data_IF_492459945642
#
_entry.id   IF_492459945642
#
_cell.length_a   1.000
_cell.length_b   1.000
_cell.length_c   1.000
_cell.angle_alpha   90.00
_cell.angle_beta   90.00
_cell.angle_gamma   90.00
#
_symmetry.space_group_name_H-M   'P 1'
#
loop_
_entity.id
_entity.type
_entity.pdbx_description
1 polymer ?
#
# COMPACT_ATOMS: atom_id res chain seq x y z
N UNK A 1 15.63 -8.70 8.21
CA UNK A 1 15.41 -8.39 6.28
C UNK A 1 14.94 -6.86 6.70
N UNK A 2 14.66 -5.60 5.75
CA UNK A 2 14.05 -4.49 6.08
C UNK A 2 13.34 -4.48 4.91
N UNK A 3 12.25 -3.81 4.97
CA UNK A 3 11.41 -3.61 3.68
C UNK A 3 11.34 -2.74 2.93
N UNK A 4 11.19 -3.10 1.83
CA UNK A 4 11.54 -1.68 0.79
C UNK A 4 10.09 -1.95 -0.48
N UNK A 5 10.20 -0.70 -1.00
CA UNK A 5 8.75 -0.60 -2.00
C UNK A 5 9.12 -0.18 -3.01
N UNK A 6 8.39 -0.41 -4.64
CA UNK A 6 9.16 -0.23 -5.95
C UNK A 6 9.28 1.03 -5.86
N UNK A 7 8.67 2.18 -5.41
CA UNK A 7 8.39 3.87 -5.73
C UNK A 7 10.04 3.77 -5.10
N UNK A 8 10.65 3.66 -3.96
CA UNK A 8 12.08 3.69 -3.26
C UNK A 8 12.98 3.68 -4.06
N UNK A 9 13.07 3.34 -5.78
CA UNK A 9 13.96 2.72 -6.44
C UNK A 9 14.67 4.12 -7.24
N UNK A 10 13.60 4.94 -7.41
CA UNK A 10 13.19 6.55 -8.00
C UNK A 10 14.59 7.58 -7.02
N UNK A 11 14.08 7.34 -5.82
CA UNK A 11 14.83 8.30 -4.63
C UNK A 11 16.29 7.74 -4.33
N UNK A 12 16.31 6.11 -4.44
CA UNK A 12 17.61 6.02 -4.33
C UNK A 12 18.66 5.86 -5.90
N UNK A 13 18.29 6.29 -6.96
CA UNK A 13 18.80 6.76 -8.06
C UNK A 13 19.59 7.90 -8.06
N UNK A 14 18.37 8.54 -7.18
CA UNK A 14 18.67 10.53 -7.61
C UNK A 14 19.58 10.14 -6.66
N UNK A 15 19.73 9.76 -5.14
CA UNK A 15 20.65 10.39 -3.88
C UNK A 15 21.92 9.48 -4.63
N UNK A 16 22.46 8.00 -5.17
CA UNK A 16 23.33 7.79 -5.96
C UNK A 16 23.58 8.61 -7.24
N UNK A 17 22.88 9.39 -7.52
CA UNK A 17 23.37 10.38 -8.77
C UNK A 17 23.62 11.75 -8.12
N UNK A 18 23.66 11.71 -7.09
CA UNK A 18 24.08 13.07 -6.41
C UNK A 18 23.20 14.14 -6.95
N UNK A 19 22.25 13.86 -7.19
CA UNK A 19 21.08 15.03 -7.97
C UNK A 19 20.01 15.30 -7.10
N UNK A 20 19.53 16.50 -7.89
CA UNK A 20 17.80 16.26 -7.05
C UNK A 20 17.09 16.03 -7.92
N UNK A 21 15.57 15.57 -7.43
CA UNK A 21 14.46 15.54 -8.09
C UNK A 21 13.98 16.54 -8.52
N UNK A 22 13.26 17.12 -9.79
CA UNK A 22 12.88 17.80 -10.06
C UNK A 22 11.65 18.61 -9.79
N UNK A 23 11.24 19.80 -9.58
CA UNK A 23 10.27 20.25 -8.88
C UNK A 23 9.44 20.82 -10.06
N UNK A 24 9.52 21.15 -11.41
CA UNK A 24 8.82 21.38 -12.57
C UNK A 24 9.89 20.49 -13.73
N UNK A 25 9.04 20.16 -15.11
CA UNK A 25 9.41 19.38 -16.31
C UNK A 25 8.56 20.09 -17.07
N UNK A 26 9.16 20.44 -18.47
CA UNK A 26 8.87 21.20 -19.18
C UNK A 26 7.47 22.21 -18.92
N UNK A 27 8.07 23.45 -18.12
CA UNK A 27 7.07 23.97 -17.79
C UNK A 27 5.86 23.73 -16.82
N UNK A 28 5.53 22.53 -16.32
CA UNK A 28 4.99 21.78 -15.52
C UNK A 28 5.27 21.23 -13.97
N UNK A 29 4.24 21.90 -13.47
CA UNK A 29 4.92 21.16 -11.77
C UNK A 29 4.58 19.71 -12.03
N UNK A 30 5.75 19.19 -11.33
CA UNK A 30 5.53 17.35 -10.95
C UNK A 30 5.29 16.85 -10.09
N UNK A 31 4.74 15.49 -9.60
CA UNK A 31 4.38 15.20 -8.22
C UNK A 31 5.80 14.68 -7.56
N UNK A 32 6.32 15.18 -6.46
CA UNK A 32 7.53 13.88 -5.87
C UNK A 32 7.72 13.30 -5.74
N UNK A 33 8.48 12.30 -6.13
CA UNK A 33 8.73 10.99 -5.67
C UNK A 33 8.19 10.61 -3.97
N UNK A 34 7.97 9.81 -4.10
CA UNK A 34 7.43 9.49 -2.87
C UNK A 34 7.89 8.10 -2.06
N UNK A 35 8.82 7.96 -3.00
CA UNK A 35 9.79 6.71 -1.99
C UNK A 35 10.70 7.59 -1.17
N UNK A 36 11.19 6.57 -0.54
CA UNK A 36 12.33 6.82 0.05
C UNK A 36 13.70 6.11 -0.10
N UNK A 37 15.25 6.13 -0.43
CA UNK A 37 16.23 6.10 -0.78
C UNK A 37 16.51 4.40 -0.02
N UNK A 38 16.94 3.32 -0.32
CA UNK A 38 17.36 2.68 0.50
C UNK A 38 18.39 2.18 0.45
N UNK A 39 19.36 3.09 0.32
CA UNK A 39 21.13 2.84 -0.07
C UNK A 39 21.41 2.57 1.50
N UNK A 40 20.56 2.75 2.95
CA UNK A 40 21.37 2.58 3.70
C UNK A 40 21.20 1.01 4.53
N UNK A 41 20.08 0.59 4.04
CA UNK A 41 19.78 -0.88 3.67
C UNK A 41 21.16 -1.47 2.98
N UNK A 42 21.46 -1.19 1.80
CA UNK A 42 22.69 -1.84 0.92
C UNK A 42 23.74 -1.62 1.64
N UNK A 43 23.86 -0.53 2.77
CA UNK A 43 25.22 0.18 3.16
C UNK A 43 24.97 -1.22 5.08
N UNK A 44 24.23 -1.42 4.78
CA UNK A 44 23.67 -2.70 6.28
C UNK A 44 23.75 -1.94 7.35
N UNK A 45 22.95 -0.34 6.91
CA UNK A 45 22.29 0.70 8.13
C UNK A 45 21.05 0.29 8.22
N UNK A 46 19.95 0.54 9.52
CA UNK A 46 18.67 0.50 9.82
C UNK A 46 18.11 1.13 9.00
N UNK A 47 16.90 1.49 8.33
CA UNK A 47 16.34 2.22 8.28
C UNK A 47 15.55 3.15 8.75
N UNK A 48 14.63 3.85 9.25
CA UNK A 48 13.75 4.65 10.50
C UNK A 48 12.43 3.92 9.70
N UNK A 49 11.89 3.15 11.10
CA UNK A 49 10.42 3.16 10.89
C UNK A 49 9.34 4.14 9.80
N UNK A 50 8.61 3.09 8.94
CA UNK A 50 7.83 3.32 8.06
C UNK A 50 6.53 2.51 7.64
N UNK A 51 5.73 3.78 7.22
CA UNK A 51 4.44 2.42 6.57
C UNK A 51 4.45 2.16 5.06
N UNK A 52 4.47 1.08 4.50
CA UNK A 52 4.54 0.55 3.52
C UNK A 52 2.91 0.31 2.86
N UNK A 53 2.13 0.73 1.60
CA UNK A 53 0.90 1.59 1.49
C UNK A 53 0.67 0.21 0.21
N UNK A 54 -0.64 -0.11 0.12
CA UNK A 54 -0.99 -0.83 -1.51
C UNK A 54 -2.68 -0.76 -1.75
N UNK A 55 -2.75 -0.61 -2.78
CA UNK A 55 -4.54 -0.77 -2.89
C UNK A 55 -4.01 -0.93 -4.71
N UNK A 56 -4.75 -2.11 -5.05
CA UNK A 56 -5.30 -2.53 -6.02
C UNK A 56 -6.47 -3.67 -6.37
N UNK A 57 -7.12 -2.58 -7.09
CA UNK A 57 -8.71 -3.25 -7.54
C UNK A 57 -9.28 -3.19 -6.05
N UNK A 58 -9.54 -2.44 -5.36
CA UNK A 58 -10.33 -3.05 -3.33
C UNK A 58 -9.34 -3.50 -2.84
N UNK A 59 -8.30 -4.37 -2.92
CA UNK A 59 -7.65 -4.90 -2.08
C UNK A 59 -6.71 -3.81 -1.25
N UNK A 60 -6.67 -3.63 -0.07
CA UNK A 60 -5.51 -2.69 0.82
C UNK A 60 -4.70 -3.46 1.63
N UNK A 61 -3.97 -2.78 1.65
CA UNK A 61 -2.49 -3.43 2.66
C UNK A 61 -1.76 -2.11 3.01
N UNK A 62 -1.41 -2.29 4.37
CA UNK A 62 -0.65 -1.19 5.11
C UNK A 62 0.37 -1.89 5.88
N UNK A 63 1.06 -1.69 5.93
CA UNK A 63 2.65 -2.50 6.86
C UNK A 63 3.33 -1.56 7.52
N UNK A 64 3.76 -2.04 9.20
CA UNK A 64 4.51 -0.89 9.81
C UNK A 64 5.68 -2.11 10.96
N UNK A 65 6.46 -2.15 10.50
CA UNK A 65 7.77 -2.93 10.90
C UNK A 65 7.03 -4.25 10.48
N UNK A 66 6.80 -5.03 11.61
CA UNK A 66 6.73 -6.83 11.71
C UNK A 66 4.83 -6.36 11.31
N UNK A 67 4.36 -5.65 11.77
CA UNK A 67 2.56 -5.64 11.33
C UNK A 67 2.43 -5.33 10.34
N UNK A 68 1.09 -5.98 9.67
CA UNK A 68 0.23 -5.65 8.37
C UNK A 68 -0.86 -6.01 8.45
N UNK A 69 -1.70 -4.77 7.83
CA UNK A 69 -3.37 -4.84 7.66
C UNK A 69 -3.89 -5.22 6.29
N UNK A 70 -4.43 -6.03 6.28
CA UNK A 70 -5.00 -6.16 4.43
C UNK A 70 -6.38 -6.34 4.75
N UNK A 71 -7.03 -6.36 3.80
CA UNK A 71 -8.01 -6.09 3.52
C UNK A 71 -8.74 -6.81 1.66
N UNK A 72 -9.28 -7.73 1.92
CA UNK A 72 -9.44 -8.43 0.88
C UNK A 72 -10.82 -8.07 0.02
N UNK A 73 -11.06 -7.36 -1.23
CA UNK A 73 -12.41 -7.01 -1.32
C UNK A 73 -12.76 -8.67 -1.89
N UNK A 74 -13.24 -9.08 -2.11
CA UNK A 74 -13.87 -10.84 -2.85
C UNK A 74 -13.91 -11.69 -1.23
N UNK A 75 -13.03 -11.00 -0.11
CA UNK A 75 -13.82 -11.44 1.16
C UNK A 75 -14.52 -10.25 1.96
N UNK A 76 -15.26 -9.61 1.49
CA UNK A 76 -16.49 -8.52 2.28
C UNK A 76 -15.44 -7.49 2.64
N UNK A 77 -14.36 -7.38 2.18
CA UNK A 77 -13.63 -6.02 3.14
C UNK A 77 -13.21 -5.96 3.89
N UNK A 78 -13.20 -6.88 4.57
CA UNK A 78 -12.84 -7.31 6.43
C UNK A 78 -11.41 -6.94 6.66
N UNK A 79 -10.92 -6.34 7.80
CA UNK A 79 -9.89 -6.27 7.95
C UNK A 79 -9.10 -7.59 8.82
N UNK A 80 -8.11 -8.06 8.13
CA UNK A 80 -7.28 -9.22 9.24
C UNK A 80 -5.80 -8.28 9.22
N UNK A 81 -5.23 -8.51 10.51
CA UNK A 81 -4.13 -8.23 10.92
C UNK A 81 -3.41 -9.41 10.90
N UNK A 82 -2.00 -9.49 10.66
CA UNK A 82 -0.78 -10.17 10.66
C UNK A 82 0.44 -9.98 11.29
N UNK A 83 1.03 -10.68 12.01
CA UNK A 83 2.86 -10.29 12.20
C UNK A 83 3.42 -11.64 11.05
N UNK A 84 4.17 -10.02 10.07
CA UNK A 84 4.55 -11.15 9.03
C UNK A 84 5.90 -11.72 9.79
N UNK A 85 6.83 -11.54 10.37
CA UNK A 85 8.27 -11.84 10.97
C UNK A 85 7.75 -13.32 11.24
N UNK A 86 6.64 -13.47 12.00
CA UNK A 86 6.01 -14.48 13.11
C UNK A 86 5.85 -15.48 12.10
N UNK A 87 4.52 -14.59 10.72
CA UNK A 87 3.70 -15.31 9.50
C UNK A 87 3.44 -14.97 8.74
N UNK A 88 4.73 -14.76 7.92
CA UNK A 88 4.74 -14.70 6.58
C UNK A 88 3.86 -14.90 5.36
N UNK A 89 3.15 -15.79 5.78
CA UNK A 89 1.48 -16.52 4.73
C UNK A 89 0.74 -15.97 5.32
N UNK A 90 -0.03 -14.74 6.10
CA UNK A 90 -1.28 -14.76 6.41
C UNK A 90 -2.28 -15.78 7.07
N UNK A 91 -1.98 -16.62 7.65
CA UNK A 91 -2.47 -17.65 8.42
C UNK A 91 -3.87 -17.40 9.05
N UNK A 92 -2.90 -16.67 10.06
CA UNK A 92 -3.29 -16.86 11.78
C UNK A 92 -3.62 -15.21 11.81
N UNK A 93 -5.34 -14.87 11.73
CA UNK A 93 -5.79 -13.76 11.51
C UNK A 93 -5.50 -13.05 13.66
N UNK A 94 -5.18 -11.78 14.01
CA UNK A 94 -4.64 -11.87 15.15
C UNK A 94 -5.37 -10.25 15.33
N UNK A 95 -6.38 -9.63 14.83
CA UNK A 95 -7.21 -8.84 14.48
C UNK A 95 -8.08 -8.63 15.81
N UNK A 96 -8.55 -9.74 16.68
CA UNK A 96 -9.09 -9.33 17.66
C UNK A 96 -8.11 -9.74 18.92
N UNK A 97 -7.23 -10.00 18.69
CA UNK A 97 -6.05 -9.79 19.92
C UNK A 97 -5.45 -8.77 19.98
N UNK A 98 -4.29 -7.99 18.71
CA UNK A 98 -4.38 -6.72 18.33
C UNK A 98 -4.81 -6.07 17.93
N UNK A 99 -6.52 -5.04 18.65
CA UNK A 99 -7.37 -4.23 18.17
C UNK A 99 -7.23 -2.73 17.95
N UNK A 100 -5.45 -2.85 18.97
CA UNK A 100 -5.09 -0.98 18.91
C UNK A 100 -4.22 -0.80 17.81
N UNK A 101 -3.63 -2.16 17.53
CA UNK A 101 -2.63 -2.19 16.60
C UNK A 101 -3.62 -2.15 15.07
N UNK A 102 -4.52 -2.85 14.75
CA UNK A 102 -5.27 -3.15 13.80
C UNK A 102 -6.13 -1.37 13.50
N UNK A 103 -6.34 -0.75 14.41
CA UNK A 103 -6.69 0.72 14.19
C UNK A 103 -5.56 1.95 14.23
N UNK A 104 -4.75 1.39 14.68
CA UNK A 104 -3.82 2.32 13.95
C UNK A 104 -2.97 1.76 12.44
N UNK A 105 -3.01 0.80 12.11
CA UNK A 105 -3.13 0.82 10.78
C UNK A 105 -3.68 1.12 10.24
N UNK A 106 -4.71 0.77 10.29
CA UNK A 106 -6.51 1.27 9.58
C UNK A 106 -6.97 2.98 9.40
N UNK A 107 -5.92 3.63 10.54
CA UNK A 107 -5.96 5.12 10.32
C UNK A 107 -4.76 5.72 9.40
N UNK A 108 -4.07 5.07 9.73
CA UNK A 108 -2.82 5.47 8.21
C UNK A 108 -2.98 4.90 7.46
N UNK A 109 -3.82 3.97 6.96
CA UNK A 109 -4.42 3.57 5.44
C UNK A 109 -5.23 4.55 5.14
N UNK A 110 -6.30 5.01 5.95
CA UNK A 110 -7.05 5.80 5.26
C UNK A 110 -6.41 7.36 4.84
N UNK A 111 -5.86 7.86 5.64
CA UNK A 111 -4.41 9.06 5.74
C UNK A 111 -3.94 9.22 4.46
N UNK A 112 -3.28 7.53 4.21
CA UNK A 112 -2.18 7.80 2.94
C UNK A 112 -3.24 7.47 1.41
N UNK A 113 -4.83 6.58 2.10
CA UNK A 113 -5.33 6.68 0.76
C UNK A 113 -6.45 8.46 0.06
N UNK A 114 -6.93 9.21 1.23
CA UNK A 114 -7.25 10.31 0.75
C UNK A 114 -6.07 11.23 0.34
N UNK A 115 -4.70 10.92 0.72
CA UNK A 115 -3.63 11.93 0.08
C UNK A 115 -3.31 11.30 -1.06
N UNK A 116 -3.77 10.09 -1.40
CA UNK A 116 -3.27 9.59 -2.85
C UNK A 116 -4.23 9.42 -3.70
N UNK A 117 -5.30 10.45 -3.22
CA UNK A 117 -6.25 9.91 -4.22
C UNK A 117 -7.08 8.68 -4.75
N UNK A 118 -7.15 7.66 -3.45
CA UNK A 118 -7.39 6.36 -3.66
C UNK A 118 -9.00 6.07 -4.31
N UNK A 119 -9.67 5.47 -5.07
CA UNK A 119 -11.22 5.68 -4.93
C UNK A 119 -11.72 4.09 -4.61
N UNK A 120 -12.83 4.31 -4.35
CA UNK A 120 -13.73 3.28 -3.68
C UNK A 120 -14.08 2.52 -4.82
N UNK A 121 -12.94 1.25 -4.90
CA UNK A 121 -13.46 0.16 -5.79
C UNK A 121 -14.61 -0.28 -6.56
N UNK A 122 -16.15 -0.56 -5.70
CA UNK A 122 -17.17 -0.49 -6.52
C UNK A 122 -17.72 0.74 -7.52
N UNK A 123 -17.40 1.76 -6.94
CA UNK A 123 -17.69 3.61 -7.32
C UNK A 123 -16.50 3.23 -8.55
N UNK A 124 -15.75 3.07 -8.49
CA UNK A 124 -14.39 2.72 -10.43
C UNK A 124 -15.49 1.67 -11.01
N UNK A 125 -15.89 0.35 -10.32
CA UNK A 125 -16.37 -0.48 -10.86
C UNK A 125 -17.49 -0.25 -11.75
N UNK A 126 -18.74 0.66 -11.14
CA UNK A 126 -19.75 0.82 -11.75
C UNK A 126 -19.40 1.87 -13.00
N UNK A 127 -18.61 2.41 -12.66
CA UNK A 127 -18.52 3.58 -13.88
C UNK A 127 -17.70 3.06 -15.12
N UNK A 128 -16.61 2.07 -15.16
CA UNK A 128 -16.13 1.99 -16.34
C UNK A 128 -16.47 0.99 -17.03
N UNK A 129 -17.98 -0.13 -16.27
CA UNK A 129 -18.91 -1.00 -16.77
C UNK A 129 -20.49 -0.97 -17.28
N UNK A 130 -20.48 0.60 -16.92
CA UNK A 130 -22.04 0.79 -17.39
C UNK A 130 -22.53 0.17 -18.92
N UNK A 131 -21.15 0.21 -19.71
CA UNK A 131 -21.91 -0.60 -20.90
C UNK A 131 -21.62 -1.82 -21.16
N UNK A 132 -21.10 -2.59 -19.98
CA UNK A 132 -21.12 -4.67 -20.14
C UNK A 132 -22.51 -5.23 -19.81
N UNK A 133 -22.77 -6.22 -20.55
CA UNK A 133 -23.92 -7.08 -20.53
C UNK A 133 -23.84 -7.95 -19.47
N UNK A 134 -22.95 -8.44 -18.46
CA UNK A 134 -22.82 -8.97 -17.52
C UNK A 134 -22.42 -8.43 -16.46
N UNK A 135 -23.15 -8.69 -15.17
CA UNK A 135 -22.88 -8.26 -14.14
C UNK A 135 -21.99 -9.29 -13.19
N UNK A 136 -21.47 -8.73 -12.24
CA UNK A 136 -20.23 -9.45 -11.47
C UNK A 136 -20.43 -10.78 -10.47
N UNK A 137 -22.35 -11.01 -10.50
CA UNK A 137 -22.76 -11.20 -9.90
C UNK A 137 -23.07 -12.95 -10.39
N UNK A 138 -22.90 -12.83 -12.10
CA UNK A 138 -23.37 -13.87 -13.06
C UNK A 138 -21.80 -15.09 -12.76
N UNK A 139 -20.82 -14.21 -11.66
CA UNK A 139 -19.64 -14.61 -12.47
C UNK A 139 -18.98 -15.17 -10.60
N UNK A 140 -20.07 -15.41 -9.65
CA UNK A 140 -19.45 -15.85 -8.48
C UNK A 140 -20.11 -17.44 -8.22
N UNK A 141 -20.74 -17.83 -9.30
CA UNK A 141 -21.16 -19.46 -9.42
C UNK A 141 -20.19 -20.40 -10.04
N UNK A 142 -18.82 -19.96 -10.63
CA UNK A 142 -18.39 -20.91 -11.83
C UNK A 142 -16.73 -21.51 -10.86
#
# INVERSE_FOLDING_TARGET
>A
HQPAQFSDIMATCIELAGTKYPEEYEGRKIVPTPGKSILPIVRGEEMPDRYIYAEHEGNRMVRKGDWKLVSANFRGDEWELYNIKEDRTEQHNLIKEYPEMAKELEDAYFEWADHSDVLYFPKVWNTYNKGRRKDFKEYRDK
#
